data_IF_025440204088
#
_entry.id   IF_025440204088
#
_cell.length_a   1.000
_cell.length_b   1.000
_cell.length_c   1.000
_cell.angle_alpha   90.00
_cell.angle_beta   90.00
_cell.angle_gamma   90.00
#
_symmetry.space_group_name_H-M   'P 1'
#
loop_
_entity.id
_entity.type
_entity.pdbx_description
1 polymer ?
#
# COMPACT_ATOMS: atom_id res chain seq x y z
N UNK A 1 11.56 5.78 -26.91
CA UNK A 1 11.80 4.19 -26.23
C UNK A 1 10.77 3.46 -27.16
N UNK A 2 11.09 2.12 -27.33
CA UNK A 2 10.54 0.93 -27.91
C UNK A 2 8.99 0.85 -27.42
N UNK A 3 8.13 0.77 -28.39
CA UNK A 3 6.87 1.03 -27.78
C UNK A 3 6.44 0.00 -28.10
N UNK A 4 6.64 -0.78 -28.87
CA UNK A 4 6.63 -2.15 -28.88
C UNK A 4 6.84 -3.11 -27.52
N UNK A 5 8.13 -3.07 -27.74
CA UNK A 5 8.85 -3.65 -26.45
C UNK A 5 8.53 -3.07 -25.01
N UNK A 6 7.78 -1.98 -24.83
CA UNK A 6 7.09 -1.53 -23.27
C UNK A 6 5.14 -2.33 -23.66
N UNK A 7 5.19 -2.35 -24.46
CA UNK A 7 3.79 -3.01 -25.06
C UNK A 7 4.07 -4.64 -24.44
N UNK A 8 5.10 -4.84 -24.81
CA UNK A 8 5.36 -6.81 -24.80
C UNK A 8 5.59 -7.13 -23.11
N UNK A 9 6.33 -5.83 -22.66
CA UNK A 9 6.62 -6.01 -21.11
C UNK A 9 5.59 -5.79 -20.27
N UNK A 10 4.40 -4.74 -20.51
CA UNK A 10 3.42 -4.53 -19.81
C UNK A 10 2.54 -5.71 -20.07
N UNK A 11 2.48 -6.11 -21.27
CA UNK A 11 1.60 -7.68 -21.58
C UNK A 11 1.68 -8.82 -20.65
N UNK A 12 3.37 -8.94 -20.92
CA UNK A 12 3.95 -10.23 -19.76
C UNK A 12 3.13 -9.69 -18.31
N UNK A 13 3.51 -8.33 -17.55
CA UNK A 13 3.45 -8.27 -16.54
C UNK A 13 1.34 -8.19 -16.26
N UNK A 14 0.85 -7.84 -17.31
CA UNK A 14 -0.60 -8.07 -17.37
C UNK A 14 -1.14 -9.99 -17.23
N UNK A 15 0.13 -10.56 -17.20
CA UNK A 15 -0.10 -11.92 -17.73
C UNK A 15 -0.29 -12.50 -16.04
N UNK A 16 1.24 -11.82 -15.58
CA UNK A 16 2.10 -12.23 -13.97
C UNK A 16 0.43 -12.00 -13.14
N UNK A 17 -0.17 -10.43 -13.08
CA UNK A 17 -1.31 -9.76 -12.17
C UNK A 17 -2.36 -10.69 -11.91
N UNK A 18 -2.59 -11.09 -13.69
CA UNK A 18 -4.09 -12.04 -13.09
C UNK A 18 -3.72 -13.10 -12.85
N UNK A 19 -2.52 -13.73 -12.84
CA UNK A 19 -2.16 -15.15 -12.23
C UNK A 19 -2.63 -15.02 -11.01
N UNK A 20 -1.66 -14.00 -10.27
CA UNK A 20 -1.75 -13.72 -9.01
C UNK A 20 -3.34 -13.56 -8.54
N UNK A 21 -3.66 -12.41 -9.31
CA UNK A 21 -4.88 -12.02 -8.91
C UNK A 21 -6.14 -13.69 -8.87
N UNK A 22 -6.04 -14.70 -9.54
CA UNK A 22 -6.57 -15.74 -9.61
C UNK A 22 -6.51 -16.77 -8.28
N UNK A 23 -4.61 -16.50 -7.83
CA UNK A 23 -4.54 -17.28 -6.44
C UNK A 23 -5.10 -16.78 -5.25
N UNK A 24 -5.40 -15.36 -4.99
CA UNK A 24 -6.42 -14.37 -4.50
C UNK A 24 -6.82 -15.33 -4.23
N UNK A 25 -8.24 -14.78 -5.68
CA UNK A 25 -9.39 -15.20 -5.46
C UNK A 25 -9.75 -16.74 -5.30
N UNK A 26 -8.90 -17.88 -5.82
CA UNK A 26 -9.04 -19.17 -4.93
C UNK A 26 -8.68 -19.23 -3.32
N UNK A 27 -7.73 -18.24 -2.90
CA UNK A 27 -7.38 -18.16 -1.60
C UNK A 27 -8.00 -17.46 -0.45
N UNK A 28 -9.30 -17.18 -1.15
CA UNK A 28 -9.66 -15.74 -0.47
C UNK A 28 -11.32 -16.25 -0.72
N UNK A 29 -11.62 -17.53 -1.73
CA UNK A 29 -12.55 -18.47 -1.41
C UNK A 29 -12.69 -19.22 -0.42
N UNK A 30 -11.46 -20.12 -0.41
CA UNK A 30 -11.64 -21.12 1.00
C UNK A 30 -11.41 -20.19 2.27
N UNK A 31 -10.61 -18.92 2.54
CA UNK A 31 -10.57 -18.35 3.71
C UNK A 31 -12.66 -17.79 3.98
N UNK A 32 -13.30 -17.57 3.04
CA UNK A 32 -14.57 -17.19 2.84
C UNK A 32 -15.55 -18.40 3.82
N UNK A 33 -14.75 -19.58 3.89
CA UNK A 33 -15.46 -21.06 4.28
C UNK A 33 -15.48 -20.91 5.81
N UNK A 34 -14.10 -20.09 6.18
CA UNK A 34 -13.71 -20.19 7.61
C UNK A 34 -14.23 -18.96 8.51
N UNK A 35 -14.98 -17.71 7.60
CA UNK A 35 -15.11 -16.71 8.36
C UNK A 35 -16.39 -17.02 9.19
N UNK A 36 -17.15 -18.18 9.14
CA UNK A 36 -17.86 -18.38 10.16
C UNK A 36 -17.42 -18.74 11.70
N UNK A 37 -16.33 -19.12 11.68
CA UNK A 37 -15.53 -19.57 12.63
C UNK A 37 -14.66 -18.63 12.92
N UNK A 38 -14.12 -17.58 12.09
CA UNK A 38 -13.40 -16.84 12.93
C UNK A 38 -14.19 -16.02 13.67
N UNK A 39 -15.44 -15.72 13.44
CA UNK A 39 -15.93 -14.27 13.58
C UNK A 39 -17.29 -15.06 14.21
N UNK A 40 -17.22 -16.28 15.10
CA UNK A 40 -18.29 -17.28 15.99
C UNK A 40 -18.64 -16.60 17.10
N UNK A 41 -17.85 -15.51 17.48
CA UNK A 41 -18.40 -14.86 19.00
C UNK A 41 -18.22 -12.87 18.72
N UNK A 42 -18.86 -12.99 17.57
CA UNK A 42 -18.92 -11.22 16.79
C UNK A 42 -20.43 -11.29 17.41
N UNK A 43 -20.83 -9.51 17.79
CA UNK A 43 -22.33 -9.54 17.81
C UNK A 43 -22.57 -9.54 16.35
N UNK A 44 -21.81 -9.17 15.74
CA UNK A 44 -22.00 -8.36 14.46
C UNK A 44 -22.84 -9.78 13.28
N UNK A 45 -23.98 -9.55 12.69
CA UNK A 45 -24.77 -10.98 12.26
C UNK A 45 -23.48 -10.96 10.53
N UNK A 46 -23.26 -12.53 10.36
CA UNK A 46 -22.71 -13.19 9.74
C UNK A 46 -22.40 -12.72 8.18
N UNK A 47 -24.12 -11.94 7.54
CA UNK A 47 -24.25 -11.14 6.21
C UNK A 47 -23.70 -10.24 6.33
N UNK A 48 -23.59 -9.49 7.05
CA UNK A 48 -22.49 -7.92 7.01
C UNK A 48 -21.05 -8.46 7.20
N UNK A 49 -20.91 -9.78 7.93
CA UNK A 49 -19.06 -10.03 7.32
C UNK A 49 -19.03 -10.68 6.32
N UNK A 50 -19.78 -11.30 5.69
CA UNK A 50 -19.65 -12.00 4.65
C UNK A 50 -19.95 -10.92 3.41
N UNK A 51 -20.32 -9.97 3.54
CA UNK A 51 -20.53 -8.78 2.10
C UNK A 51 -19.48 -7.60 2.44
N UNK A 52 -19.30 -7.65 3.68
CA UNK A 52 -17.74 -7.14 3.96
C UNK A 52 -16.46 -7.49 3.28
N UNK A 53 -16.38 -8.97 3.66
CA UNK A 53 -15.50 -9.90 2.77
C UNK A 53 -15.30 -9.75 1.66
N UNK A 54 -16.14 -9.97 0.77
CA UNK A 54 -16.53 -10.57 -0.73
C UNK A 54 -16.31 -8.48 -1.37
N UNK A 55 -16.81 -7.62 -0.90
CA UNK A 55 -16.87 -6.27 -1.02
C UNK A 55 -15.01 -5.65 -1.09
N UNK A 56 -14.34 -6.01 -0.19
CA UNK A 56 -12.84 -6.21 0.47
C UNK A 56 -11.85 -6.69 -1.41
N UNK A 57 -13.01 -8.16 -0.63
CA UNK A 57 -11.62 -9.30 -2.01
C UNK A 57 -11.94 -8.91 -3.35
N UNK A 58 -13.32 -7.94 -3.68
CA UNK A 58 -13.64 -7.57 -4.58
C UNK A 58 -12.69 -6.16 -5.28
N UNK A 59 -12.88 -5.34 -4.44
CA UNK A 59 -12.07 -4.31 -4.41
C UNK A 59 -10.50 -4.51 -4.38
N UNK A 60 -9.86 -5.44 -4.17
CA UNK A 60 -8.18 -5.91 -4.16
C UNK A 60 -7.71 -6.43 -5.21
N UNK A 61 -9.10 -7.93 -6.10
CA UNK A 61 -8.95 -7.84 -6.74
C UNK A 61 -9.31 -7.33 -8.46
N UNK A 62 -9.96 -5.78 -8.61
CA UNK A 62 -9.68 -4.94 -9.22
C UNK A 62 -8.23 -3.95 -9.57
N UNK A 63 -7.53 -4.12 -8.55
CA UNK A 63 -6.73 -4.07 -8.56
C UNK A 63 -5.15 -4.87 -9.48
N UNK A 64 -5.65 -5.66 -9.55
CA UNK A 64 -4.51 -6.77 -10.10
C UNK A 64 -5.26 -7.08 -11.72
N UNK A 65 -7.20 -7.14 -11.45
CA UNK A 65 -7.33 -7.77 -13.11
C UNK A 65 -7.16 -6.19 -14.10
N UNK A 66 -7.53 -4.88 -13.19
CA UNK A 66 -7.69 -3.78 -14.10
C UNK A 66 -6.45 -2.98 -14.28
N UNK A 67 -5.97 -2.87 -13.14
CA UNK A 67 -4.68 -1.28 -13.05
C UNK A 67 -3.74 -1.93 -13.08
N UNK A 68 -3.19 -3.11 -13.43
CA UNK A 68 -1.99 -3.50 -13.39
C UNK A 68 -1.06 -2.39 -14.52
N UNK A 69 -1.97 -1.65 -15.56
CA UNK A 69 -1.31 -0.54 -16.84
C UNK A 69 -0.84 0.29 -15.98
N UNK A 70 -0.71 0.90 -14.93
CA UNK A 70 -0.92 1.85 -13.95
C UNK A 70 0.88 2.11 -13.42
N UNK A 71 1.84 0.50 -13.86
CA UNK A 71 2.85 0.62 -13.51
C UNK A 71 3.88 1.37 -14.33
N UNK A 72 3.23 1.52 -15.66
CA UNK A 72 3.71 2.21 -16.94
C UNK A 72 3.87 3.52 -15.81
N UNK A 73 2.77 4.41 -15.63
CA UNK A 73 2.83 5.35 -14.74
C UNK A 73 4.00 6.40 -14.05
N UNK A 74 3.95 5.01 -13.39
CA UNK A 74 5.49 4.77 -12.09
C UNK A 74 6.47 4.67 -13.14
N UNK A 75 6.49 4.45 -13.78
CA UNK A 75 8.31 3.81 -14.97
C UNK A 75 8.29 5.04 -15.46
N UNK A 76 7.54 5.81 -15.83
CA UNK A 76 7.40 7.29 -16.43
C UNK A 76 7.51 8.67 -15.98
N UNK A 77 7.44 8.38 -14.34
CA UNK A 77 7.77 9.20 -13.32
C UNK A 77 6.44 9.84 -13.40
N UNK A 78 5.30 9.51 -14.04
CA UNK A 78 4.07 10.02 -13.69
C UNK A 78 3.13 9.35 -12.55
N UNK A 79 4.04 8.70 -11.35
CA UNK A 79 3.19 8.42 -10.49
C UNK A 79 2.08 9.31 -9.74
N UNK A 80 2.63 10.81 -9.90
CA UNK A 80 1.89 11.69 -9.05
C UNK A 80 0.52 11.51 -9.54
N UNK A 81 -0.06 11.57 -11.12
CA UNK A 81 -1.24 10.94 -11.44
C UNK A 81 -1.88 10.27 -10.75
N UNK A 82 -1.33 9.22 -10.58
CA UNK A 82 -1.96 7.88 -9.90
C UNK A 82 -2.67 7.73 -8.56
N UNK A 83 -1.40 8.84 -7.71
CA UNK A 83 -1.52 9.14 -6.26
C UNK A 83 -2.87 11.05 -6.37
N UNK A 84 -2.74 11.30 -7.40
CA UNK A 84 -3.29 12.22 -7.11
C UNK A 84 -5.10 12.07 -7.88
N UNK A 85 -5.45 10.94 -8.37
CA UNK A 85 -6.70 10.59 -8.86
C UNK A 85 -6.63 9.66 -7.48
N UNK A 86 -6.16 8.73 -6.89
CA UNK A 86 -6.23 7.85 -5.85
C UNK A 86 -6.36 9.05 -4.72
N UNK A 87 -6.23 9.89 -4.03
CA UNK A 87 -6.43 10.52 -2.98
C UNK A 87 -7.72 11.57 -3.19
N UNK A 88 -7.67 11.89 -4.40
CA UNK A 88 -9.22 12.84 -4.49
C UNK A 88 -10.42 11.62 -4.70
N UNK A 89 -10.02 10.90 -4.81
CA UNK A 89 -11.45 10.02 -4.95
C UNK A 89 -11.51 9.67 -3.55
N UNK A 90 -10.23 9.19 -2.75
CA UNK A 90 -10.46 8.54 -1.41
C UNK A 90 -11.29 9.81 -0.63
N UNK A 91 -10.49 11.24 -0.67
CA UNK A 91 -11.46 12.14 0.14
C UNK A 91 -12.60 12.29 -0.62
N UNK A 92 -13.40 12.08 -1.46
CA UNK A 92 -14.58 12.20 -2.03
C UNK A 92 -15.64 11.02 -1.25
N UNK A 93 -14.99 10.19 -1.06
CA UNK A 93 -15.19 8.78 -0.86
C UNK A 93 -15.24 8.87 0.91
N UNK A 94 -14.37 9.46 1.41
CA UNK A 94 -14.56 10.16 2.66
C UNK A 94 -15.68 10.84 3.05
N UNK A 95 -15.63 11.59 2.75
CA UNK A 95 -16.52 12.73 3.02
C UNK A 95 -18.47 12.16 2.85
N UNK A 96 -18.49 11.20 1.65
CA UNK A 96 -19.65 10.42 1.41
C UNK A 96 -19.72 9.66 2.54
N UNK A 97 -19.07 9.12 2.87
CA UNK A 97 -19.26 8.26 3.74
C UNK A 97 -19.53 8.13 5.49
N UNK A 98 -18.64 9.82 5.76
CA UNK A 98 -19.04 10.46 6.49
C UNK A 98 -20.65 10.74 6.78
N UNK A 99 -20.97 11.78 5.73
CA UNK A 99 -22.44 12.29 5.68
C UNK A 99 -23.56 11.06 6.00
N UNK A 100 -23.12 9.74 5.08
CA UNK A 100 -23.99 8.80 4.93
C UNK A 100 -24.46 8.19 6.58
N UNK A 101 -23.23 8.00 7.70
CA UNK A 101 -23.45 7.49 8.76
C UNK A 101 -23.79 8.17 9.20
N UNK A 102 -23.90 9.63 9.33
CA UNK A 102 -24.89 10.67 10.38
C UNK A 102 -26.14 10.61 9.64
N UNK A 103 -26.91 10.30 8.53
CA UNK A 103 -28.26 10.42 8.07
C UNK A 103 -28.93 9.15 8.50
N UNK A 104 -27.86 7.69 7.56
CA UNK A 104 -28.34 6.37 7.64
C UNK A 104 -27.69 5.41 8.44
N UNK A 105 -26.48 5.69 9.02
CA UNK A 105 -25.86 5.06 10.06
C UNK A 105 -25.70 3.38 9.86
N UNK A 106 -26.01 2.89 8.51
CA UNK A 106 -26.19 1.95 7.75
C UNK A 106 -24.00 1.03 6.82
N UNK A 107 -24.25 0.21 7.86
CA UNK A 107 -22.71 -0.16 7.52
C UNK A 107 -22.54 -1.18 6.69
N UNK A 108 -23.88 -1.41 5.66
CA UNK A 108 -23.85 -1.84 4.49
C UNK A 108 -23.50 -0.93 3.24
N UNK A 109 -23.89 0.24 3.69
CA UNK A 109 -24.25 1.39 2.89
C UNK A 109 -22.76 1.84 2.66
N UNK A 110 -21.68 1.89 3.90
CA UNK A 110 -20.14 2.08 4.19
C UNK A 110 -19.73 1.13 2.96
N UNK A 111 -19.79 0.28 3.32
CA UNK A 111 -18.86 -1.04 2.20
C UNK A 111 -19.27 -1.16 1.29
N UNK A 112 -20.60 -0.34 1.06
CA UNK A 112 -21.10 -0.68 -0.66
C UNK A 112 -20.29 0.95 -1.18
N UNK A 113 -20.47 1.68 -0.39
CA UNK A 113 -19.55 3.02 -1.19
C UNK A 113 -18.10 2.78 -1.34
N UNK A 114 -17.63 2.14 -0.71
CA UNK A 114 -16.02 1.61 -0.29
C UNK A 114 -15.82 0.92 -1.68
N UNK A 115 -16.69 -0.51 -1.96
CA UNK A 115 -16.25 -0.65 -3.09
C UNK A 115 -16.47 -0.19 -4.24
N UNK A 116 -17.55 0.78 -4.90
CA UNK A 116 -18.30 1.88 -5.67
C UNK A 116 -16.98 2.51 -5.98
N UNK A 117 -16.22 3.32 -5.16
CA UNK A 117 -15.31 3.96 -5.68
C UNK A 117 -13.97 3.44 -5.74
N UNK A 118 -13.74 2.24 -5.37
CA UNK A 118 -12.64 1.92 -5.71
C UNK A 118 -12.74 1.27 -7.31
N UNK A 119 -14.44 0.99 -8.07
CA UNK A 119 -14.68 0.60 -9.04
C UNK A 119 -14.40 1.83 -9.56
N UNK A 120 -14.72 3.08 -9.53
CA UNK A 120 -15.11 4.87 -10.27
C UNK A 120 -13.26 4.83 -10.35
N UNK A 121 -12.67 5.10 -9.34
CA UNK A 121 -11.01 4.98 -9.12
C UNK A 121 -10.55 4.46 -10.80
N UNK A 122 -10.59 3.07 -10.71
CA UNK A 122 -10.39 2.11 -11.37
C UNK A 122 -10.68 2.43 -13.09
N UNK A 123 -12.03 2.83 -12.92
CA UNK A 123 -12.26 3.19 -14.28
C UNK A 123 -11.65 4.43 -15.03
N UNK A 124 -11.65 5.50 -14.04
CA UNK A 124 -11.24 7.11 -14.56
C UNK A 124 -9.24 6.93 -14.77
N UNK A 125 -8.98 6.03 -13.69
CA UNK A 125 -7.77 5.93 -13.88
C UNK A 125 -7.13 5.09 -15.06
N UNK A 126 -7.96 4.37 -15.89
CA UNK A 126 -7.65 3.36 -17.28
C UNK A 126 -7.98 4.01 -17.84
N UNK A 127 -8.84 5.11 -18.11
CA UNK A 127 -9.88 6.21 -18.83
C UNK A 127 -8.37 6.76 -19.18
N UNK A 128 -7.93 8.05 -18.43
CA UNK A 128 -6.42 8.48 -18.26
C UNK A 128 -5.24 8.03 -19.11
N UNK A 129 -5.45 6.79 -18.48
CA UNK A 129 -4.07 5.79 -19.35
C UNK A 129 -3.84 5.86 -20.77
N UNK A 130 -5.31 5.31 -21.09
CA UNK A 130 -5.89 5.42 -22.63
C UNK A 130 -5.42 6.48 -23.11
N UNK A 131 -5.54 7.65 -22.61
CA UNK A 131 -5.47 8.91 -22.66
C UNK A 131 -4.34 9.61 -23.41
N UNK A 132 -3.45 9.35 -22.02
CA UNK A 132 -1.99 9.31 -22.20
C UNK A 132 -1.16 8.49 -23.06
N UNK A 133 -1.47 7.13 -23.32
CA UNK A 133 -0.90 5.91 -24.16
C UNK A 133 -2.05 5.86 -24.63
N UNK A 134 -2.46 6.43 -26.03
CA UNK A 134 -3.31 5.68 -27.35
C UNK A 134 -2.73 4.20 -27.42
N UNK A 135 -1.50 4.19 -27.87
CA UNK A 135 -0.81 3.03 -28.75
C UNK A 135 -0.75 1.74 -27.14
N UNK A 136 -0.98 1.83 -26.07
CA UNK A 136 -1.04 1.09 -25.16
C UNK A 136 -1.78 -0.19 -25.15
N UNK A 137 -2.20 -0.58 -26.99
CA UNK A 137 -2.43 -2.31 -26.27
C UNK A 137 -2.30 -3.36 -26.05
N UNK A 138 -2.50 -3.65 -24.65
CA UNK A 138 -1.62 -4.79 -24.27
C UNK A 138 -3.02 -5.84 -23.98
N UNK A 139 -2.39 -7.47 -24.14
CA UNK A 139 -3.06 -8.47 -24.14
C UNK A 139 -2.78 -9.18 -23.65
N UNK A 140 -3.64 -10.10 -22.25
CA UNK A 140 -3.27 -10.89 -21.81
C UNK A 140 -2.62 -12.63 -22.53
N UNK A 141 -3.69 -12.48 -23.67
CA UNK A 141 -2.93 -13.54 -24.36
C UNK A 141 -1.71 -13.52 -25.09
N UNK A 142 -0.94 -12.50 -25.42
CA UNK A 142 0.57 -11.94 -25.75
C UNK A 142 1.08 -11.84 -24.77
N UNK A 143 0.67 -11.69 -23.67
CA UNK A 143 1.62 -11.72 -22.53
C UNK A 143 1.90 -12.71 -22.47
N UNK A 144 0.94 -13.98 -22.22
CA UNK A 144 1.15 -15.58 -21.91
C UNK A 144 2.34 -16.02 -22.96
N UNK A 145 1.92 -15.72 -24.22
CA UNK A 145 2.95 -16.10 -25.33
C UNK A 145 4.18 -15.57 -25.13
N UNK A 146 4.46 -14.48 -24.37
CA UNK A 146 6.29 -13.78 -24.22
C UNK A 146 6.59 -13.98 -23.28
N UNK A 147 5.61 -14.82 -22.49
CA UNK A 147 6.37 -14.85 -20.61
C UNK A 147 7.60 -15.63 -21.02
N UNK A 148 7.85 -16.75 -21.70
CA UNK A 148 8.97 -17.45 -21.71
C UNK A 148 10.29 -16.61 -22.49
N UNK A 149 10.11 -15.49 -23.15
CA UNK A 149 10.98 -15.31 -23.61
C UNK A 149 11.55 -13.90 -22.56
N UNK A 150 10.54 -13.45 -21.70
CA UNK A 150 11.27 -12.73 -20.88
C UNK A 150 11.46 -12.70 -19.35
N UNK A 151 12.28 -14.10 -19.25
CA UNK A 151 12.42 -14.58 -18.21
C UNK A 151 13.27 -13.86 -17.35
N UNK A 152 14.05 -12.72 -17.65
CA UNK A 152 14.48 -11.53 -16.49
C UNK A 152 13.56 -10.57 -16.10
N UNK A 153 12.74 -10.58 -16.57
CA UNK A 153 11.48 -9.54 -16.36
C UNK A 153 10.95 -10.43 -15.22
N UNK A 154 10.25 -11.75 -15.02
CA UNK A 154 9.60 -12.44 -14.33
C UNK A 154 10.41 -13.16 -13.05
N UNK A 155 11.82 -12.82 -13.68
CA UNK A 155 12.62 -13.29 -12.40
C UNK A 155 12.76 -12.49 -11.36
N UNK A 156 13.06 -10.93 -11.60
CA UNK A 156 12.79 -9.81 -11.16
C UNK A 156 11.66 -9.07 -10.44
N UNK A 157 10.19 -9.91 -11.13
CA UNK A 157 9.29 -9.14 -10.71
C UNK A 157 9.04 -10.46 -8.98
N UNK A 158 9.54 -12.16 -9.32
CA UNK A 158 9.11 -13.04 -8.37
C UNK A 158 10.04 -12.48 -6.97
N UNK A 159 11.23 -11.99 -7.50
CA UNK A 159 12.29 -11.45 -6.34
C UNK A 159 11.46 -9.85 -5.44
N UNK A 160 10.69 -8.85 -5.80
CA UNK A 160 10.10 -8.11 -5.56
C UNK A 160 8.96 -8.68 -4.77
N UNK A 161 7.98 -9.66 -5.62
CA UNK A 161 7.09 -10.11 -5.15
C UNK A 161 7.67 -10.72 -3.88
N UNK A 162 8.49 -11.46 -3.61
CA UNK A 162 8.89 -12.34 -2.29
C UNK A 162 9.43 -11.18 -0.80
N UNK A 163 9.78 -10.42 -1.74
CA UNK A 163 10.71 -8.95 -0.75
C UNK A 163 9.69 -7.87 0.05
N UNK A 164 7.80 -7.89 -1.14
CA UNK A 164 7.12 -7.27 -0.52
C UNK A 164 6.31 -8.29 0.41
N UNK A 165 6.00 -9.52 0.32
CA UNK A 165 5.76 -10.42 1.29
C UNK A 165 6.26 -10.29 2.72
N UNK A 166 7.43 -10.63 2.40
CA UNK A 166 8.37 -10.47 3.90
C UNK A 166 7.92 -8.93 4.68
N UNK A 167 8.21 -8.26 4.01
CA UNK A 167 7.34 -6.52 4.37
C UNK A 167 6.11 -6.69 5.06
N UNK A 168 4.99 -7.40 4.43
CA UNK A 168 3.63 -7.51 4.43
C UNK A 168 3.03 -8.45 5.78
N UNK A 169 4.22 -9.21 5.53
CA UNK A 169 4.04 -10.37 6.43
C UNK A 169 4.72 -9.77 8.52
N UNK A 170 5.71 -8.93 8.45
CA UNK A 170 5.91 -8.24 9.18
C UNK A 170 5.21 -7.47 9.78
N UNK A 171 4.23 -6.39 8.67
CA UNK A 171 3.59 -4.99 9.15
C UNK A 171 2.05 -6.09 9.89
N UNK A 172 1.63 -7.13 9.15
CA UNK A 172 0.07 -7.54 9.51
C UNK A 172 0.22 -8.64 10.39
N UNK A 173 1.51 -9.33 10.72
CA UNK A 173 1.74 -10.10 11.44
C UNK A 173 1.48 -9.73 13.27
N UNK A 174 2.37 -8.54 13.28
CA UNK A 174 2.15 -8.01 14.52
C UNK A 174 1.07 -7.81 15.42
N UNK A 175 0.04 -7.27 14.86
CA UNK A 175 -1.60 -7.11 15.54
C UNK A 175 -1.20 -8.48 16.16
N UNK A 176 -1.43 -9.55 15.26
CA UNK A 176 -1.70 -11.00 16.12
C UNK A 176 -0.91 -11.24 16.91
N UNK A 177 0.10 -11.00 16.96
CA UNK A 177 1.22 -10.94 18.08
C UNK A 177 1.12 -10.37 18.94
N UNK A 178 0.68 -9.34 19.43
CA UNK A 178 0.29 -8.44 20.73
C UNK A 178 -1.06 -9.02 20.78
N UNK A 179 -2.28 -9.30 19.79
CA UNK A 179 -3.37 -9.86 20.23
C UNK A 179 -3.04 -11.12 21.08
N UNK A 180 -2.18 -12.27 20.66
CA UNK A 180 -1.82 -13.75 21.21
C UNK A 180 -1.09 -13.60 22.63
N UNK A 181 -0.63 -11.97 22.89
CA UNK A 181 0.47 -11.98 24.42
C UNK A 181 -0.53 -11.13 25.34
N UNK A 182 -1.90 -10.62 24.62
CA UNK A 182 -2.32 -9.53 25.88
C UNK A 182 -3.31 -9.64 25.22
N UNK A 183 -4.31 -8.62 25.04
CA UNK A 183 -6.08 -8.71 24.28
C UNK A 183 -5.88 -7.79 23.25
N UNK A 184 -7.56 -7.92 22.89
CA UNK A 184 -7.85 -7.11 21.93
C UNK A 184 -8.21 -5.20 22.03
N UNK A 185 -7.82 -5.34 23.52
CA UNK A 185 -7.79 -4.09 23.68
C UNK A 185 -6.64 -3.23 23.60
N UNK A 186 -5.64 -4.22 23.68
CA UNK A 186 -3.90 -3.59 23.73
C UNK A 186 -4.16 -3.47 22.38
N UNK A 187 -4.27 -4.22 21.35
CA UNK A 187 -4.48 -4.26 20.25
C UNK A 187 -4.81 -2.85 19.42
N UNK A 188 -6.17 -2.23 19.99
CA UNK A 188 -6.74 -1.61 19.57
C UNK A 188 -5.74 -0.05 20.19
N UNK A 189 -5.16 -0.14 21.22
CA UNK A 189 -4.43 1.39 21.87
C UNK A 189 -3.11 1.34 20.71
N UNK A 190 -2.57 -0.08 20.29
CA UNK A 190 -1.48 -0.19 19.43
C UNK A 190 -1.60 0.60 18.24
N UNK A 191 -2.95 0.07 17.84
CA UNK A 191 -3.47 0.23 16.39
C UNK A 191 -3.25 1.62 16.29
N UNK A 192 -3.87 2.39 17.44
CA UNK A 192 -4.35 3.89 16.96
C UNK A 192 -2.74 4.60 17.11
N UNK A 193 -1.65 4.29 18.03
CA UNK A 193 -0.12 4.67 17.64
C UNK A 193 0.44 4.36 16.02
N UNK A 194 0.04 3.35 15.86
CA UNK A 194 0.52 2.65 14.28
C UNK A 194 -0.30 3.61 13.47
N UNK A 195 -1.41 3.52 13.08
CA UNK A 195 -2.17 4.39 12.40
C UNK A 195 -1.43 6.11 12.01
N UNK A 196 -1.21 6.90 13.24
CA UNK A 196 -0.55 8.09 13.24
C UNK A 196 1.37 7.65 12.32
N UNK A 197 1.68 7.12 12.99
CA UNK A 197 3.01 6.85 12.05
C UNK A 197 2.85 6.14 10.68
N UNK A 198 2.18 5.47 10.75
CA UNK A 198 1.77 4.74 8.89
C UNK A 198 1.36 5.86 8.03
N UNK A 199 0.61 6.91 9.04
CA UNK A 199 0.49 8.35 7.70
C UNK A 199 1.34 9.11 7.44
N UNK A 200 2.50 9.01 8.77
CA UNK A 200 3.51 9.89 8.45
C UNK A 200 4.63 9.40 7.86
N UNK A 201 5.10 8.18 7.91
CA UNK A 201 5.28 7.37 6.69
C UNK A 201 5.10 7.71 5.71
N UNK A 202 3.46 7.46 5.06
CA UNK A 202 3.12 7.94 3.83
C UNK A 202 3.31 9.02 3.25
N UNK A 203 3.65 9.80 4.25
CA UNK A 203 3.95 11.71 3.93
C UNK A 203 5.39 11.82 3.51
N UNK A 204 6.32 11.01 4.39
CA UNK A 204 7.50 11.36 4.07
C UNK A 204 7.83 10.30 3.11
N UNK A 205 7.49 8.92 2.93
CA UNK A 205 7.81 8.54 1.64
C UNK A 205 7.38 8.97 0.14
N UNK A 206 6.02 9.39 0.18
CA UNK A 206 5.73 10.45 -0.90
C UNK A 206 6.43 11.43 -1.20
N UNK A 207 7.31 12.16 -0.29
CA UNK A 207 8.21 13.69 -0.54
C UNK A 207 9.43 13.06 -0.61
N UNK A 208 10.04 11.61 -0.35
CA UNK A 208 11.64 11.83 -0.30
C UNK A 208 11.36 10.10 -1.21
N UNK A 209 10.74 9.54 -1.54
CA UNK A 209 10.22 8.59 -2.75
C UNK A 209 10.25 8.75 -4.29
N UNK A 210 9.96 10.06 -4.16
CA UNK A 210 9.95 10.95 -5.68
C UNK A 210 11.11 10.66 -6.37
N UNK A 211 12.09 10.86 -5.36
CA UNK A 211 13.31 10.76 -6.09
C UNK A 211 14.22 9.46 -6.33
N UNK A 212 13.30 8.26 -6.36
CA UNK A 212 13.57 6.46 -6.71
C UNK A 212 13.25 6.59 -8.19
N UNK A 213 12.88 7.45 -8.84
CA UNK A 213 13.30 6.98 -10.29
C UNK A 213 14.52 7.99 -10.94
N UNK A 214 15.05 8.80 -10.37
CA UNK A 214 16.33 10.03 -10.45
C UNK A 214 16.97 8.78 -10.21
N UNK A 215 17.21 8.28 -9.08
CA UNK A 215 18.29 7.03 -8.23
C UNK A 215 18.48 5.85 -9.24
N UNK A 216 17.31 5.48 -9.68
CA UNK A 216 17.20 4.33 -10.77
C UNK A 216 18.12 5.14 -12.33
N UNK A 217 17.61 5.95 -12.89
CA UNK A 217 18.82 6.44 -13.89
C UNK A 217 20.55 6.66 -13.20
N UNK A 218 20.68 7.46 -11.96
CA UNK A 218 21.95 7.98 -11.62
C UNK A 218 22.73 6.16 -12.09
N UNK A 219 21.86 5.51 -11.41
CA UNK A 219 22.43 3.95 -11.35
C UNK A 219 22.97 3.29 -12.35
N UNK A 220 21.76 3.52 -13.83
CA UNK A 220 21.94 3.11 -15.46
C UNK A 220 23.08 3.75 -15.86
N UNK A 221 23.62 5.04 -15.22
CA UNK A 221 24.49 6.09 -16.19
C UNK A 221 25.73 5.55 -15.54
N UNK A 222 25.77 4.74 -14.51
CA UNK A 222 27.28 3.86 -13.64
C UNK A 222 28.53 4.79 -13.27
N UNK A 223 27.81 5.88 -12.87
CA UNK A 223 29.14 6.73 -12.22
C UNK A 223 29.21 6.39 -11.04
N UNK A 224 30.22 5.89 -10.09
CA UNK A 224 30.14 4.99 -8.85
C UNK A 224 30.20 6.66 -7.83
N UNK A 225 31.22 7.78 -8.22
CA UNK A 225 31.11 8.39 -7.35
C UNK A 225 30.15 9.55 -7.31
N UNK A 226 29.36 9.83 -8.30
CA UNK A 226 27.92 10.67 -7.93
C UNK A 226 26.99 9.50 -7.56
N UNK A 227 26.93 8.60 -7.72
CA UNK A 227 26.01 7.30 -6.84
C UNK A 227 26.55 7.70 -5.46
N UNK A 228 27.60 6.88 -4.98
CA UNK A 228 28.33 7.60 -3.78
C UNK A 228 27.46 9.04 -3.17
N UNK A 229 27.92 10.11 -3.92
CA UNK A 229 27.38 11.54 -3.20
C UNK A 229 25.87 11.84 -3.10
N UNK A 230 25.05 10.84 -4.29
CA UNK A 230 23.42 11.48 -3.69
C UNK A 230 23.06 10.27 -2.93
N UNK A 231 23.52 8.95 -2.72
CA UNK A 231 23.63 8.37 -1.72
C UNK A 231 23.58 8.74 -0.23
N UNK A 232 24.97 9.22 0.32
CA UNK A 232 25.04 10.25 1.20
C UNK A 232 24.57 11.40 1.47
N UNK A 233 23.93 12.27 0.55
CA UNK A 233 23.02 13.81 0.46
C UNK A 233 21.42 12.38 0.95
N UNK A 234 21.05 12.19 0.26
CA UNK A 234 19.92 11.48 0.97
C UNK A 234 19.71 10.55 2.23
N UNK A 235 20.91 10.14 1.89
CA UNK A 235 20.78 9.63 3.42
C UNK A 235 21.02 10.49 4.33
N UNK A 236 21.48 11.54 4.81
CA UNK A 236 21.51 13.10 5.26
C UNK A 236 20.07 13.49 5.29
N UNK A 237 19.70 13.62 4.50
CA UNK A 237 18.23 14.14 4.38
C UNK A 237 17.07 13.50 4.81
N UNK A 238 17.25 12.40 4.78
CA UNK A 238 16.26 11.09 5.75
C UNK A 238 16.64 11.24 6.87
N UNK A 239 18.31 11.00 7.31
CA UNK A 239 18.46 11.00 9.20
C UNK A 239 18.31 12.29 9.85
N UNK A 240 18.12 13.42 9.27
CA UNK A 240 17.61 14.43 9.73
C UNK A 240 15.94 14.62 9.66
N UNK A 241 15.44 14.39 8.63
CA UNK A 241 13.60 13.85 8.91
C UNK A 241 13.20 13.00 9.67
N UNK A 242 14.31 12.00 9.96
CA UNK A 242 13.59 10.54 11.10
C UNK A 242 14.01 11.20 12.55
N UNK A 243 15.07 11.76 12.85
CA UNK A 243 15.58 12.49 13.80
C UNK A 243 14.42 13.55 14.43
N UNK A 244 14.09 14.31 13.33
CA UNK A 244 12.98 15.14 13.79
C UNK A 244 11.56 15.24 14.18
N UNK A 245 11.21 13.87 13.36
CA UNK A 245 10.18 12.88 13.53
C UNK A 245 10.06 12.46 14.79
N UNK A 246 11.31 11.66 14.91
CA UNK A 246 11.20 11.00 16.27
C UNK A 246 10.99 11.60 17.55
N UNK A 247 11.51 12.88 17.58
CA UNK A 247 11.56 13.75 18.61
C UNK A 247 10.28 14.28 18.89
N UNK A 248 9.69 15.18 17.97
CA UNK A 248 8.51 15.59 18.03
C UNK A 248 7.08 14.56 18.19
N UNK A 249 7.49 13.27 17.66
CA UNK A 249 6.17 12.41 18.58
C UNK A 249 7.01 11.28 19.80
N UNK A 250 8.11 11.80 19.91
CA UNK A 250 8.14 11.34 21.35
C UNK A 250 7.65 12.46 22.90
N UNK A 251 7.94 13.55 22.35
CA UNK A 251 6.93 14.84 22.73
C UNK A 251 5.66 14.64 22.86
N UNK A 252 4.93 14.43 21.74
CA UNK A 252 3.63 14.89 21.68
C UNK A 252 2.53 14.30 21.35
N UNK A 253 3.06 12.53 21.16
CA UNK A 253 2.33 11.39 20.97
C UNK A 253 1.48 11.66 21.74
N UNK A 254 1.73 11.03 23.31
CA UNK A 254 1.11 10.59 24.53
C UNK A 254 -0.14 11.89 24.54
N UNK A 255 0.51 13.01 24.53
CA UNK A 255 -0.20 14.22 24.90
C UNK A 255 -1.29 14.27 23.53
N UNK A 256 -1.09 13.85 22.35
CA UNK A 256 -1.93 13.60 21.40
C UNK A 256 -3.30 12.95 21.53
N UNK A 257 -2.93 11.49 21.60
CA UNK A 257 -3.34 10.21 22.43
C UNK A 257 -4.73 10.74 23.46
N UNK A 258 -3.92 11.51 24.09
CA UNK A 258 -5.26 11.80 25.47
C UNK A 258 -6.10 13.07 24.96
N UNK A 259 -5.72 13.78 24.33
CA UNK A 259 -6.87 14.70 23.49
C UNK A 259 -7.26 14.37 22.46
N UNK A 260 -7.35 13.34 21.48
CA UNK A 260 -8.07 12.26 21.06
C UNK A 260 -8.77 11.30 21.44
N UNK A 261 -8.46 10.31 21.76
CA UNK A 261 -9.07 9.28 22.32
C UNK A 261 -9.49 9.04 23.47
N UNK A 262 -8.22 9.90 24.64
CA UNK A 262 -8.46 9.92 26.02
C UNK A 262 -7.00 9.43 26.87
N UNK A 263 -6.95 9.24 28.30
CA UNK A 263 -6.06 8.97 28.98
C UNK A 263 -5.81 7.37 29.21
N UNK A 264 -7.10 7.11 28.45
CA UNK A 264 -6.86 5.01 29.18
C UNK A 264 -6.44 4.77 27.95
N UNK A 265 -6.13 5.33 26.41
CA UNK A 265 -5.40 4.81 25.62
C UNK A 265 -3.97 5.17 25.34
N UNK A 266 -3.46 6.17 26.32
CA UNK A 266 -2.07 6.23 26.30
C UNK A 266 -1.13 4.67 27.08
N UNK A 267 -0.10 4.50 25.47
CA UNK A 267 0.62 2.93 26.17
C UNK A 267 1.41 3.41 26.91
N UNK A 268 2.37 2.41 27.71
CA UNK A 268 3.20 2.51 28.49
C UNK A 268 4.31 3.29 28.10
N UNK A 269 4.75 4.05 28.39
CA UNK A 269 6.08 4.99 27.68
C UNK A 269 7.05 3.82 27.19
N UNK A 270 7.66 3.13 28.01
CA UNK A 270 8.60 1.70 27.18
C UNK A 270 8.08 1.42 25.97
N UNK A 271 6.83 0.70 25.84
CA UNK A 271 6.57 0.82 24.81
C UNK A 271 6.58 1.73 23.52
N UNK A 272 6.01 3.18 24.01
CA UNK A 272 6.62 4.43 22.84
C UNK A 272 7.20 4.27 22.45
N UNK A 273 8.45 4.08 23.10
CA UNK A 273 10.16 4.33 22.45
C UNK A 273 10.51 3.29 22.04
N UNK A 274 10.45 2.00 22.35
CA UNK A 274 10.32 0.85 21.10
C UNK A 274 9.56 1.17 19.89
N UNK A 275 8.58 1.59 19.49
CA UNK A 275 7.65 1.74 18.38
C UNK A 275 8.47 2.91 17.76
N UNK A 276 9.05 4.56 18.56
CA UNK A 276 9.42 5.04 17.71
C UNK A 276 11.25 4.80 17.61
N UNK A 277 11.42 4.22 18.05
CA UNK A 277 12.74 3.28 17.83
C UNK A 277 12.60 2.62 16.20
N UNK A 278 11.84 1.66 16.57
CA UNK A 278 11.34 0.99 15.22
C UNK A 278 10.97 2.00 14.00
N UNK A 279 10.49 3.16 14.12
CA UNK A 279 10.16 3.95 13.51
C UNK A 279 11.35 4.78 12.88
N UNK A 280 12.17 5.28 13.15
CA UNK A 280 13.68 5.89 13.27
C UNK A 280 14.32 5.12 12.34
N UNK A 281 14.54 3.85 12.52
CA UNK A 281 15.64 2.93 12.25
C UNK A 281 14.43 2.32 10.34
N UNK A 282 12.99 2.74 10.17
CA UNK A 282 12.44 1.87 9.37
C UNK A 282 12.56 3.39 7.76
N UNK A 283 12.66 4.77 8.86
CA UNK A 283 13.04 5.65 7.62
C UNK A 283 14.37 6.01 7.12
N UNK A 284 15.47 5.89 8.28
CA UNK A 284 16.47 5.82 7.82
C UNK A 284 17.33 5.03 6.87
N UNK A 285 16.17 3.84 6.87
CA UNK A 285 16.52 2.81 6.11
C UNK A 285 16.35 2.79 4.48
N UNK A 286 15.47 3.78 4.52
CA UNK A 286 14.45 3.69 3.36
C UNK A 286 15.48 4.53 2.39
N UNK A 287 16.66 5.51 2.55
CA UNK A 287 17.45 5.51 1.32
C UNK A 287 18.17 3.75 0.86
N UNK A 288 18.76 2.80 1.60
CA UNK A 288 18.79 1.97 0.95
C UNK A 288 18.08 1.43 0.39
N UNK A 289 16.95 1.22 0.53
CA UNK A 289 15.40 0.51 -0.27
C UNK A 289 15.85 1.29 -1.43
N UNK A 290 15.96 2.43 -1.55
CA UNK A 290 16.04 3.44 -3.02
C UNK A 290 17.08 2.60 -3.90
N UNK A 291 18.45 2.44 -3.32
CA UNK A 291 19.47 2.45 -4.31
C UNK A 291 19.86 0.50 -4.60
N UNK A 292 18.97 -0.38 -3.85
CA UNK A 292 18.98 -2.35 -4.51
C UNK A 292 18.08 -2.09 -5.21
#
# INVERSE_FOLDING_TARGET
GDKDKIRDIISVLGYLYRNVGLIILGVGLILACFLPLIFANISIGLGVVYFAYFAFLSSALISYFINYRQTLLGADQRNYVVTAYFQTANIIKILVQMMLVCYIGSFYLWIAIELLFGILYSYILNWKINRVYPWLKCSIAEGRRKYPENKIIVRKARQMFVHQLAGMGRSQLLPFLVYAFTSLKWVAYYSNYMLLLTKLNQLVNNFLGSTGAGVGNLIAEGDSKRIQQVFWELSSLRFMVASFLTFALYHLMDSFIVVWLGTEYVLPHSVLVVILANFFISQFRGTNDQFI
#
